data_IF_813272648830
#
_entry.id   IF_813272648830
#
_cell.length_a   1.000
_cell.length_b   1.000
_cell.length_c   1.000
_cell.angle_alpha   90.00
_cell.angle_beta   90.00
_cell.angle_gamma   90.00
#
_symmetry.space_group_name_H-M   'P 1'
#
loop_
_entity.id
_entity.type
_entity.pdbx_description
1 polymer ?
#
# COMPACT_ATOMS: atom_id res chain seq x y z
N UNK A 1 6.27 -27.73 -3.14
CA UNK A 1 7.16 -26.18 -2.97
C UNK A 1 6.90 -26.81 -1.63
N UNK A 2 8.25 -25.73 -1.21
CA UNK A 2 8.08 -25.75 0.69
C UNK A 2 7.60 -24.29 1.04
N UNK A 3 6.59 -23.85 1.32
CA UNK A 3 6.21 -22.40 1.10
C UNK A 3 6.52 -21.55 2.48
N UNK A 4 7.11 -22.72 3.61
CA UNK A 4 7.95 -21.91 4.68
C UNK A 4 9.52 -21.46 4.30
N UNK A 5 10.11 -22.33 3.58
CA UNK A 5 11.46 -22.09 3.09
C UNK A 5 11.29 -21.22 1.86
N UNK A 6 10.58 -21.16 0.80
CA UNK A 6 10.36 -20.05 -0.20
C UNK A 6 9.96 -18.77 0.57
N UNK A 7 9.02 -18.39 1.70
CA UNK A 7 8.77 -17.12 2.15
C UNK A 7 10.42 -16.95 3.03
N UNK A 8 10.63 -17.85 3.44
CA UNK A 8 11.94 -17.38 4.04
C UNK A 8 12.69 -17.07 3.26
N UNK A 9 13.60 -17.39 2.14
CA UNK A 9 14.30 -17.13 1.10
C UNK A 9 13.77 -15.52 0.34
N UNK A 10 12.48 -15.49 0.10
CA UNK A 10 11.91 -14.11 0.30
C UNK A 10 12.33 -13.11 0.90
N UNK A 11 12.30 -13.05 2.31
CA UNK A 11 12.43 -12.42 3.50
C UNK A 11 13.86 -12.04 3.45
N UNK A 12 14.87 -13.20 3.37
CA UNK A 12 16.34 -12.86 3.03
C UNK A 12 17.48 -12.78 2.19
N UNK A 13 16.62 -12.83 1.44
CA UNK A 13 16.67 -12.30 -0.22
C UNK A 13 16.57 -11.08 -0.91
N UNK A 14 15.61 -11.21 -0.78
CA UNK A 14 14.77 -9.74 -1.35
C UNK A 14 14.24 -8.77 -0.60
N UNK A 15 13.71 -9.05 0.31
CA UNK A 15 13.21 -7.96 1.47
C UNK A 15 14.27 -7.27 1.95
N UNK A 16 14.87 -8.45 2.82
CA UNK A 16 16.51 -7.76 3.51
C UNK A 16 17.37 -6.70 2.65
N UNK A 17 17.47 -7.30 1.42
CA UNK A 17 18.76 -6.76 0.47
C UNK A 17 18.09 -5.47 -0.18
N UNK A 18 16.93 -5.03 0.00
CA UNK A 18 16.30 -3.71 -0.60
C UNK A 18 15.82 -2.62 0.44
N UNK A 19 16.97 -3.47 1.90
CA UNK A 19 16.42 -2.16 2.93
C UNK A 19 15.79 -2.20 4.06
N UNK A 20 14.94 -3.23 4.19
CA UNK A 20 13.92 -3.61 5.03
C UNK A 20 14.42 -4.01 5.70
N UNK A 21 14.86 -3.64 7.15
CA UNK A 21 15.95 -4.10 8.48
C UNK A 21 14.58 -4.00 9.39
N UNK A 22 13.63 -3.39 9.84
CA UNK A 22 12.64 -3.90 10.77
C UNK A 22 11.92 -4.72 10.74
N UNK A 23 12.77 -5.44 11.92
CA UNK A 23 12.31 -6.82 12.40
C UNK A 23 10.68 -7.07 12.57
N UNK A 24 9.79 -5.99 13.44
CA UNK A 24 8.15 -5.87 13.53
C UNK A 24 7.83 -6.29 11.71
N UNK A 25 8.60 -5.54 10.92
CA UNK A 25 7.57 -5.67 9.41
C UNK A 25 8.22 -6.96 8.93
N UNK A 26 9.61 -7.32 9.27
CA UNK A 26 10.32 -8.45 8.41
C UNK A 26 8.84 -9.77 8.99
N UNK A 27 8.70 -9.94 10.60
CA UNK A 27 7.83 -10.91 11.49
C UNK A 27 6.37 -11.07 10.66
N UNK A 28 5.60 -9.60 10.40
CA UNK A 28 4.65 -9.62 9.57
C UNK A 28 4.59 -10.77 8.35
N UNK A 29 5.87 -10.50 7.10
CA UNK A 29 5.72 -11.50 6.52
C UNK A 29 5.52 -12.62 6.82
N UNK A 30 6.00 -13.34 7.95
CA UNK A 30 5.87 -14.86 8.45
C UNK A 30 4.48 -14.96 8.98
N UNK A 31 3.43 -13.79 9.72
CA UNK A 31 2.22 -13.61 10.12
C UNK A 31 1.38 -13.93 8.99
N UNK A 32 1.57 -12.78 8.04
CA UNK A 32 0.70 -13.16 6.91
C UNK A 32 1.18 -13.57 5.94
N UNK A 33 0.68 -14.49 4.89
CA UNK A 33 1.37 -15.64 4.32
C UNK A 33 0.16 -15.13 2.85
N UNK A 34 1.24 -14.47 1.84
CA UNK A 34 1.45 -13.84 0.48
C UNK A 34 0.84 -14.56 -0.32
N UNK A 35 0.92 -15.79 -0.14
CA UNK A 35 0.55 -17.08 -0.86
C UNK A 35 -0.87 -17.51 -0.73
N UNK A 36 -1.65 -16.49 0.52
CA UNK A 36 -3.04 -17.04 0.34
C UNK A 36 -4.16 -15.37 -0.16
N UNK A 37 -3.26 -14.63 -0.50
CA UNK A 37 -3.79 -13.10 -1.02
C UNK A 37 -3.62 -13.31 -2.60
N UNK A 38 -3.25 -13.73 -3.08
CA UNK A 38 -2.63 -14.25 -4.20
C UNK A 38 -4.00 -14.95 -5.34
N UNK A 39 -4.55 -15.19 -6.35
CA UNK A 39 -5.26 -15.72 -7.43
C UNK A 39 -4.41 -17.38 -7.20
N UNK A 40 -5.25 -18.21 -7.17
CA UNK A 40 -5.14 -19.62 -7.20
C UNK A 40 -3.71 -20.27 -8.35
N UNK A 41 -3.83 -19.50 -9.07
CA UNK A 41 -2.92 -20.03 -10.57
C UNK A 41 -1.48 -19.63 -10.17
N UNK A 42 -1.26 -18.15 -8.98
CA UNK A 42 0.06 -17.31 -8.69
C UNK A 42 0.48 -17.94 -8.14
N UNK A 43 -0.13 -18.97 -6.78
CA UNK A 43 0.57 -19.33 -5.30
C UNK A 43 1.72 -19.47 -5.37
N UNK A 44 2.42 -20.27 -6.50
CA UNK A 44 4.09 -20.78 -6.30
C UNK A 44 4.87 -19.35 -6.63
N UNK A 45 4.02 -18.50 -7.43
CA UNK A 45 4.75 -17.46 -7.52
C UNK A 45 4.99 -16.16 -6.87
N UNK A 46 4.25 -16.33 -5.67
CA UNK A 46 3.89 -14.95 -4.50
C UNK A 46 5.08 -14.97 -4.13
N UNK A 47 6.21 -15.76 -3.48
CA UNK A 47 7.55 -15.64 -3.33
C UNK A 47 8.50 -14.91 -4.10
N UNK A 48 8.05 -14.71 -5.29
CA UNK A 48 9.20 -14.14 -6.41
C UNK A 48 8.71 -12.88 -6.50
N UNK A 49 10.15 -12.01 -6.67
CA UNK A 49 10.18 -10.65 -6.93
C UNK A 49 9.17 -9.58 -8.02
N UNK A 50 8.29 -9.89 -8.23
CA UNK A 50 7.49 -9.83 -9.46
C UNK A 50 5.88 -8.77 -9.00
N UNK A 51 5.29 -8.34 -10.01
CA UNK A 51 4.25 -7.94 -9.41
C UNK A 51 2.92 -9.43 -9.86
N UNK A 52 1.94 -9.33 -8.98
CA UNK A 52 1.05 -10.41 -9.38
C UNK A 52 -0.17 -9.84 -10.23
N UNK A 53 -0.57 -10.32 -11.33
CA UNK A 53 -2.19 -10.10 -11.72
C UNK A 53 -3.02 -10.45 -11.17
N UNK A 54 -4.10 -9.80 -10.43
CA UNK A 54 -5.55 -9.86 -9.57
C UNK A 54 -6.05 -9.63 -10.58
N UNK A 55 -6.10 -9.27 -12.28
CA UNK A 55 -7.36 -9.40 -13.42
C UNK A 55 -7.72 -8.03 -13.13
N UNK A 56 -8.22 -7.58 -14.42
CA UNK A 56 -9.09 -6.25 -14.33
C UNK A 56 -7.79 -5.05 -14.81
N UNK A 57 -6.84 -5.39 -15.46
CA UNK A 57 -5.61 -4.66 -15.28
C UNK A 57 -4.83 -4.37 -14.03
N UNK A 58 -5.61 -5.03 -13.14
CA UNK A 58 -5.09 -4.42 -11.46
C UNK A 58 -4.02 -5.25 -11.44
N UNK A 59 -3.24 -5.44 -10.01
CA UNK A 59 -1.77 -6.15 -10.16
C UNK A 59 -1.23 -5.72 -8.10
N UNK A 60 -1.01 -6.87 -8.00
CA UNK A 60 -0.23 -6.80 -6.72
C UNK A 60 1.12 -6.26 -6.38
N UNK A 61 1.69 -5.60 -5.73
CA UNK A 61 2.72 -5.28 -5.34
C UNK A 61 4.11 -6.07 -5.57
N UNK A 62 5.46 -6.27 -5.47
CA UNK A 62 6.68 -6.81 -5.25
C UNK A 62 6.55 -7.00 -4.00
N UNK A 63 6.59 -8.13 -3.31
CA UNK A 63 6.72 -8.40 -2.11
C UNK A 63 8.01 -7.13 -1.36
N UNK A 64 8.79 -6.99 -1.29
CA UNK A 64 9.86 -5.86 -1.14
C UNK A 64 9.49 -4.67 -0.89
N UNK A 65 8.39 -4.38 -2.27
CA UNK A 65 7.94 -3.07 -2.56
C UNK A 65 6.55 -2.65 -1.16
N UNK A 66 6.02 -3.87 -0.66
CA UNK A 66 4.80 -3.80 0.15
C UNK A 66 5.26 -3.48 1.67
N UNK A 67 6.88 -4.88 1.94
CA UNK A 67 7.50 -4.87 3.08
C UNK A 67 8.02 -3.17 3.20
N UNK A 68 9.10 -2.55 2.14
CA UNK A 68 9.17 -1.15 2.49
C UNK A 68 8.51 -0.14 2.91
N UNK A 69 6.98 -0.34 2.00
CA UNK A 69 5.87 0.88 2.25
C UNK A 69 5.73 0.98 3.67
N UNK A 70 5.03 -0.28 4.42
CA UNK A 70 5.03 -0.12 6.06
C UNK A 70 5.95 -0.29 6.79
N UNK A 71 7.44 -0.44 6.02
CA UNK A 71 8.70 -0.01 7.02
C UNK A 71 8.66 1.88 7.12
N UNK A 72 8.77 2.22 6.13
CA UNK A 72 9.08 3.84 5.64
C UNK A 72 7.67 4.54 6.49
N UNK A 73 6.44 4.20 6.76
CA UNK A 73 5.35 4.24 7.48
C UNK A 73 6.02 4.81 9.07
N UNK A 74 6.58 3.89 9.29
CA UNK A 74 7.00 3.96 10.98
C UNK A 74 5.76 3.81 11.74
N UNK A 75 4.90 2.76 11.28
CA UNK A 75 3.72 3.29 12.31
C UNK A 75 3.65 2.71 13.26
N UNK A 76 2.94 3.24 14.44
CA UNK A 76 2.48 2.52 15.67
C UNK A 76 1.12 2.19 15.82
N UNK A 77 1.20 0.90 17.43
CA UNK A 77 -0.14 0.71 17.39
C UNK A 77 -1.39 1.46 17.50
N UNK A 78 -1.14 3.05 18.20
CA UNK A 78 -2.15 3.75 18.30
C UNK A 78 -2.33 4.63 17.19
N UNK A 79 -1.71 4.43 15.96
CA UNK A 79 -2.57 5.21 14.72
C UNK A 79 -3.46 4.54 13.98
N UNK A 80 -3.69 5.46 13.59
CA UNK A 80 -5.24 5.07 12.11
C UNK A 80 -4.60 5.58 10.76
N UNK A 81 -4.68 4.18 9.90
CA UNK A 81 -4.26 3.99 8.17
C UNK A 81 -5.65 4.81 7.48
N UNK A 82 -5.40 5.10 6.59
CA UNK A 82 -6.36 5.56 4.87
C UNK A 82 -5.60 4.60 4.22
N UNK A 83 -5.76 3.53 3.17
CA UNK A 83 -5.48 3.07 2.23
C UNK A 83 -6.36 2.77 1.55
N UNK A 84 -5.89 3.54 0.15
CA UNK A 84 -6.74 3.91 -1.62
C UNK A 84 -6.12 2.88 -2.57
N UNK A 85 -6.75 1.88 -2.69
CA UNK A 85 -6.71 0.37 -3.56
C UNK A 85 -6.47 -0.61 -2.32
N UNK A 86 -6.93 -1.25 -2.13
CA UNK A 86 -7.16 -2.29 -1.37
C UNK A 86 -6.60 -3.35 -2.07
N UNK A 87 -6.81 -4.12 -3.26
CA UNK A 87 -6.38 -4.88 -3.90
C UNK A 87 -6.44 -6.49 -3.48
N UNK A 88 -5.39 -7.27 -3.22
CA UNK A 88 -5.76 -8.59 -3.07
C UNK A 88 -6.19 -8.25 -1.37
N UNK A 89 -5.83 -7.08 -0.91
CA UNK A 89 -5.59 -7.28 0.61
C UNK A 89 -4.23 -7.54 1.47
N UNK A 90 -3.23 -7.59 1.08
CA UNK A 90 -2.26 -8.15 1.81
C UNK A 90 -1.12 -7.17 1.92
N UNK A 91 -1.12 -5.93 1.47
CA UNK A 91 -0.71 -4.72 1.79
C UNK A 91 -1.79 -3.86 3.11
N UNK A 92 -2.98 -4.05 2.66
CA UNK A 92 -3.99 -4.07 4.31
C UNK A 92 -3.50 -4.91 5.34
N UNK A 93 -3.24 -5.99 5.42
CA UNK A 93 -2.81 -7.25 6.46
C UNK A 93 -1.89 -6.58 7.26
N UNK A 94 -0.79 -6.12 6.32
CA UNK A 94 0.38 -5.57 6.82
C UNK A 94 0.39 -4.36 7.82
N UNK A 95 -0.48 -3.29 7.00
CA UNK A 95 -0.99 -2.33 7.71
C UNK A 95 -1.45 -2.15 8.71
N UNK A 96 -2.56 -3.31 9.04
CA UNK A 96 -2.98 -3.15 10.22
C UNK A 96 -2.54 -4.14 11.77
N UNK A 97 -1.23 -5.20 10.74
CA UNK A 97 -0.36 -5.86 12.06
C UNK A 97 -0.13 -4.61 12.60
N UNK A 98 -0.10 -3.33 12.31
CA UNK A 98 1.25 -2.25 12.81
C UNK A 98 0.22 -0.99 13.58
N UNK A 99 -1.20 -1.01 12.82
CA UNK A 99 -1.97 0.16 13.43
C UNK A 99 -3.05 -0.36 14.20
N UNK A 100 -3.64 0.89 14.95
CA UNK A 100 -4.58 0.69 15.86
C UNK A 100 -5.59 0.17 14.99
N UNK A 101 -6.01 0.86 13.76
CA UNK A 101 -7.30 0.65 12.82
C UNK A 101 -6.58 0.84 11.18
N UNK A 102 -7.40 0.34 10.59
CA UNK A 102 -7.08 0.38 9.19
C UNK A 102 -8.37 0.99 8.10
N UNK A 103 -8.80 1.84 7.70
CA UNK A 103 -9.78 2.59 6.70
C UNK A 103 -9.36 1.70 5.36
N UNK A 104 -9.54 0.57 4.52
CA UNK A 104 -9.49 0.61 3.28
C UNK A 104 -10.49 0.68 2.36
N UNK A 105 -9.63 1.47 1.08
CA UNK A 105 -10.99 1.55 -0.05
C UNK A 105 -10.56 0.72 -1.01
N UNK A 106 -11.34 0.22 -1.81
CA UNK A 106 -11.41 -0.34 -3.39
C UNK A 106 -12.61 0.09 -4.04
N UNK A 107 -12.35 0.13 -5.40
CA UNK A 107 -12.73 1.00 -6.47
C UNK A 107 -13.81 -0.58 -7.42
N UNK A 108 -12.91 -1.86 -7.47
CA UNK A 108 -13.02 -2.67 -8.12
C UNK A 108 -14.09 -3.73 -7.33
N UNK A 109 -15.65 -3.98 -7.17
CA UNK A 109 -16.72 -4.64 -6.53
C UNK A 109 -15.47 -5.88 -6.28
N UNK A 110 -15.28 -6.89 -7.53
CA UNK A 110 -14.74 -8.21 -7.49
C UNK A 110 -13.21 -8.04 -6.33
N UNK A 111 -12.57 -6.97 -6.60
CA UNK A 111 -11.22 -7.04 -5.26
C UNK A 111 -11.60 -7.27 -3.94
N UNK A 112 -12.80 -5.99 -3.87
CA UNK A 112 -13.31 -5.55 -2.48
C UNK A 112 -13.66 -6.86 -2.10
N UNK A 113 -14.71 -8.09 -2.52
CA UNK A 113 -15.07 -8.96 -1.85
C UNK A 113 -14.20 -10.22 -1.62
N UNK A 114 -12.80 -9.77 -2.86
CA UNK A 114 -11.91 -11.12 -2.31
C UNK A 114 -11.01 -10.54 -1.59
N UNK A 115 -10.68 -9.50 -1.21
CA UNK A 115 -10.21 -8.91 -0.53
C UNK A 115 -10.51 -9.01 1.15
N UNK A 116 -11.95 -8.91 0.89
CA UNK A 116 -12.95 -9.17 2.41
C UNK A 116 -12.55 -10.55 2.72
N UNK A 117 -12.74 -11.96 2.08
CA UNK A 117 -12.24 -13.06 2.57
C UNK A 117 -10.99 -12.82 2.85
N UNK A 118 -10.06 -12.96 2.19
CA UNK A 118 -8.74 -13.15 2.41
C UNK A 118 -8.27 -12.37 3.88
N UNK A 119 -8.78 -11.13 3.70
CA UNK A 119 -8.70 -10.64 5.72
C UNK A 119 -9.40 -11.12 6.71
N UNK A 120 -10.53 -12.25 6.40
CA UNK A 120 -11.34 -12.53 7.33
C UNK A 120 -10.67 -14.16 7.17
N UNK A 121 -10.15 -14.65 6.57
CA UNK A 121 -9.30 -16.18 6.62
C UNK A 121 -8.08 -15.87 7.16
N UNK A 122 -7.60 -14.63 7.35
CA UNK A 122 -6.21 -14.36 7.72
C UNK A 122 -6.47 -13.76 9.04
N UNK A 123 -7.67 -13.69 9.91
CA UNK A 123 -7.63 -13.32 10.98
C UNK A 123 -7.95 -11.52 11.43
N UNK A 124 -7.73 -11.21 10.49
CA UNK A 124 -7.38 -9.35 10.49
C UNK A 124 -8.92 -8.84 10.57
N UNK A 125 -9.01 -8.22 12.13
CA UNK A 125 -9.80 -7.55 12.65
C UNK A 125 -10.28 -6.08 12.72
N UNK A 126 -9.31 -5.45 12.58
CA UNK A 126 -9.28 -4.13 12.98
C UNK A 126 -9.06 -3.21 11.53
N UNK A 127 -9.53 -3.41 10.38
CA UNK A 127 -9.81 -3.30 8.76
C UNK A 127 -11.54 -3.01 9.15
N UNK A 128 -11.65 -1.96 8.45
CA UNK A 128 -12.67 -0.95 7.75
C UNK A 128 -12.95 -0.63 6.25
N UNK A 129 -13.06 -2.34 5.37
CA UNK A 129 -12.90 -2.45 4.18
C UNK A 129 -14.08 -1.72 3.25
N UNK A 130 -14.23 -0.92 2.38
CA UNK A 130 -14.96 0.41 2.15
C UNK A 130 -15.17 0.09 0.66
N UNK A 131 -15.82 0.48 -0.04
CA UNK A 131 -16.31 -0.18 -1.60
C UNK A 131 -16.29 1.75 -1.84
N UNK A 132 -15.67 1.95 -2.99
CA UNK A 132 -15.87 3.81 -3.38
C UNK A 132 -14.48 4.26 -4.28
N UNK A 133 -14.44 5.24 -4.73
CA UNK A 133 -13.38 5.87 -5.37
C UNK A 133 -12.85 6.61 -4.41
N UNK A 134 -11.84 6.53 -3.88
CA UNK A 134 -10.55 7.37 -3.35
C UNK A 134 -9.57 8.22 -4.04
N UNK A 135 -9.66 8.29 -5.22
CA UNK A 135 -8.91 9.15 -5.93
C UNK A 135 -8.88 10.95 -5.77
N UNK A 136 -9.66 11.23 -4.57
CA UNK A 136 -9.82 12.43 -4.20
C UNK A 136 -9.81 12.43 -3.10
N UNK A 137 -9.49 11.38 -2.08
CA UNK A 137 -9.98 11.38 -0.72
C UNK A 137 -10.98 10.69 -0.02
N UNK A 138 -10.95 10.20 0.97
CA UNK A 138 -11.83 9.33 1.12
C UNK A 138 -12.78 9.97 2.87
N UNK A 139 -13.96 10.34 2.59
CA UNK A 139 -15.22 10.45 3.63
C UNK A 139 -14.12 12.33 4.47
N UNK A 140 -14.31 12.29 5.41
CA UNK A 140 -14.47 13.46 6.03
C UNK A 140 -13.43 13.01 7.83
N UNK A 141 -13.10 12.00 7.95
CA UNK A 141 -11.84 11.41 8.54
C UNK A 141 -10.24 11.86 8.49
N UNK A 142 -9.78 12.22 9.43
CA UNK A 142 -8.13 12.41 9.63
C UNK A 142 -7.33 11.35 9.85
N UNK A 143 -6.25 11.16 9.22
CA UNK A 143 -5.48 9.88 9.41
C UNK A 143 -3.97 10.12 9.97
N UNK A 144 -3.59 9.09 10.76
CA UNK A 144 -1.67 9.54 11.29
C UNK A 144 -1.15 9.07 10.13
N UNK A 145 -1.60 8.02 9.17
CA UNK A 145 -0.84 7.72 7.66
C UNK A 145 -1.61 7.51 6.88
N UNK A 146 -1.63 7.72 5.55
CA UNK A 146 -2.10 7.69 4.04
C UNK A 146 -1.25 6.81 3.13
N UNK A 147 -1.71 5.93 2.45
CA UNK A 147 -1.06 5.20 1.66
C UNK A 147 -1.58 4.81 0.33
N UNK A 148 -0.96 5.18 -0.71
CA UNK A 148 -1.70 5.58 -2.46
C UNK A 148 -1.23 4.52 -2.79
N UNK A 149 -2.03 3.33 -3.32
CA UNK A 149 -1.43 1.40 -3.99
C UNK A 149 -1.29 2.09 -5.16
N UNK A 150 -1.76 2.76 -5.89
CA UNK A 150 -1.52 3.34 -7.47
C UNK A 150 -0.78 4.36 -7.83
N UNK A 151 -0.16 4.44 -8.57
CA UNK A 151 0.68 5.87 -8.79
C UNK A 151 -0.30 6.89 -9.34
N UNK A 152 0.03 8.66 -9.00
CA UNK A 152 -0.73 9.44 -9.48
C UNK A 152 0.44 10.74 -9.97
N UNK A 153 0.19 11.38 -10.98
CA UNK A 153 0.52 12.00 -12.05
C UNK A 153 1.56 13.64 -10.74
N UNK A 154 -0.26 14.08 -10.03
CA UNK A 154 -0.11 15.09 -8.95
C UNK A 154 -0.77 14.37 -7.49
N UNK A 155 -0.26 14.83 -6.67
CA UNK A 155 -0.81 15.13 -4.97
C UNK A 155 -2.07 15.61 -5.15
N UNK A 156 -3.59 14.83 -4.87
CA UNK A 156 -4.39 16.11 -4.52
C UNK A 156 -4.50 16.89 -3.37
N UNK A 157 -4.54 18.02 -2.72
CA UNK A 157 -4.57 18.53 -1.83
C UNK A 157 -5.55 18.00 -0.80
N UNK A 158 -6.57 16.92 -1.45
CA UNK A 158 -7.93 16.67 -0.12
C UNK A 158 -6.77 15.27 0.56
N UNK A 159 -6.17 14.38 -0.35
CA UNK A 159 -5.59 13.77 0.96
C UNK A 159 -4.25 14.48 1.64
N UNK A 160 -3.62 15.69 1.44
CA UNK A 160 -2.93 15.72 2.81
C UNK A 160 -4.12 16.57 3.58
N UNK A 161 -4.92 17.11 3.28
CA UNK A 161 -5.60 17.62 4.34
C UNK A 161 -6.48 16.67 5.10
N UNK A 162 -6.43 15.41 4.64
CA UNK A 162 -6.91 14.02 5.46
C UNK A 162 -6.09 14.05 6.55
N UNK A 163 -4.46 14.36 6.71
CA UNK A 163 -3.78 14.07 7.29
C UNK A 163 -4.00 14.54 9.20
N UNK A 164 -3.71 13.88 9.87
CA UNK A 164 -3.31 14.63 11.58
C UNK A 164 -2.31 15.28 11.47
N UNK A 165 -2.16 16.50 11.87
CA UNK A 165 -0.53 16.39 13.08
C UNK A 165 0.16 15.90 13.04
N UNK A 166 1.74 16.04 12.15
CA UNK A 166 2.63 14.75 12.33
C UNK A 166 2.26 13.62 11.15
N UNK A 167 1.37 13.60 10.72
CA UNK A 167 0.70 12.43 9.91
C UNK A 167 1.85 12.43 8.54
N UNK A 168 1.70 11.60 7.86
CA UNK A 168 2.25 11.03 6.39
C UNK A 168 1.59 10.39 5.54
N UNK A 169 2.34 10.75 4.30
CA UNK A 169 1.28 10.01 3.09
C UNK A 169 2.44 9.23 1.93
N UNK A 170 2.65 8.45 2.29
CA UNK A 170 2.83 7.41 1.52
C UNK A 170 2.46 7.42 -0.45
N UNK A 171 2.93 8.11 -1.66
CA UNK A 171 2.42 8.23 -2.87
C UNK A 171 3.83 7.68 -3.59
N UNK A 172 3.13 6.83 -5.03
CA UNK A 172 4.21 7.14 -6.42
C UNK A 172 3.71 8.00 -6.86
N UNK A 173 4.38 8.96 -7.49
CA UNK A 173 4.15 10.28 -8.18
C UNK A 173 4.88 10.62 -9.44
N UNK A 174 4.42 10.68 -10.35
CA UNK A 174 4.62 10.66 -11.69
C UNK A 174 3.97 10.38 -13.11
N UNK A 175 4.57 10.14 -14.14
CA UNK A 175 3.95 9.41 -15.34
C UNK A 175 4.98 8.14 -15.70
N UNK A 176 4.66 6.84 -16.30
CA UNK A 176 5.64 6.10 -17.15
C UNK A 176 6.18 7.00 -17.92
N UNK A 177 7.61 6.65 -17.87
CA UNK A 177 8.51 5.46 -17.42
C UNK A 177 9.33 6.73 -16.30
N UNK A 178 8.67 7.68 -15.35
CA UNK A 178 9.79 8.21 -14.46
C UNK A 178 8.51 8.50 -13.79
N UNK A 179 8.59 7.72 -12.72
CA UNK A 179 7.95 7.81 -11.06
C UNK A 179 8.52 7.27 -10.18
N UNK A 180 8.40 8.64 -8.90
CA UNK A 180 9.29 8.23 -7.73
C UNK A 180 8.25 8.18 -6.59
N UNK A 181 8.61 6.98 -5.93
CA UNK A 181 7.90 7.06 -4.53
C UNK A 181 8.59 7.66 -3.47
N UNK A 182 7.44 8.72 -3.20
CA UNK A 182 7.54 9.35 -1.82
C UNK A 182 6.76 9.44 -0.91
N UNK A 183 7.79 9.63 0.50
CA UNK A 183 6.84 9.81 1.74
C UNK A 183 6.77 11.48 1.98
N UNK A 184 5.62 12.14 2.26
CA UNK A 184 5.57 13.22 2.32
C UNK A 184 4.47 13.26 3.99
N UNK A 185 5.71 14.34 4.91
CA UNK A 185 5.50 14.59 6.13
C UNK A 185 4.74 15.71 6.58
N UNK A 186 4.11 15.75 7.28
CA UNK A 186 3.62 17.10 8.12
C UNK A 186 4.35 17.28 9.24
N UNK A 187 5.39 18.52 9.26
CA UNK A 187 6.23 18.77 9.96
C UNK A 187 5.81 19.99 11.20
N UNK A 188 4.77 21.29 10.35
CA UNK A 188 4.34 22.49 11.41
C UNK A 188 2.99 22.37 10.15
N UNK A 189 2.56 23.42 10.92
CA UNK A 189 0.93 23.43 10.00
C UNK A 189 1.44 24.26 8.80
N UNK A 190 0.84 23.63 7.90
CA UNK A 190 0.96 24.25 6.61
C UNK A 190 2.61 24.29 5.88
N UNK A 191 3.20 22.99 6.91
CA UNK A 191 4.54 22.66 6.24
C UNK A 191 4.71 21.32 6.11
N UNK A 192 4.78 20.72 5.01
CA UNK A 192 5.13 19.97 4.57
C UNK A 192 6.53 19.81 3.65
N UNK A 193 7.15 18.48 4.27
CA UNK A 193 8.53 17.85 3.49
C UNK A 193 8.05 16.58 2.97
N UNK A 194 8.97 16.62 1.94
CA UNK A 194 8.61 14.99 1.12
C UNK A 194 9.85 14.79 0.88
N UNK A 195 10.33 13.07 1.23
CA UNK A 195 11.56 12.62 0.97
C UNK A 195 11.02 11.75 -0.21
N UNK A 196 11.98 11.82 -1.18
CA UNK A 196 12.11 10.38 -2.34
C UNK A 196 12.72 9.48 -1.63
N UNK A 197 11.88 8.28 -2.03
CA UNK A 197 12.70 7.28 -1.20
C UNK A 197 13.17 6.11 -2.35
N UNK A 198 12.69 6.03 -3.93
CA UNK A 198 13.36 5.29 -4.53
C UNK A 198 12.37 5.22 -6.37
N UNK A 199 12.99 5.16 -7.19
CA UNK A 199 12.22 5.05 -8.58
C UNK A 199 11.43 3.46 -8.63
N UNK A 200 10.30 3.77 -9.12
CA UNK A 200 9.68 2.41 -9.66
C UNK A 200 8.75 3.11 -10.37
N UNK A 201 7.83 1.97 -11.29
CA UNK A 201 7.14 2.08 -11.88
C UNK A 201 5.84 0.85 -11.73
N UNK A 202 4.69 2.29 -11.27
CA UNK A 202 3.13 1.19 -11.29
C UNK A 202 2.09 1.80 -11.76
N UNK A 203 1.39 0.63 -11.91
CA UNK A 203 -0.45 0.87 -12.59
C UNK A 203 -0.75 2.48 -11.82
N UNK A 204 -1.46 3.29 -12.69
CA UNK A 204 -1.78 4.26 -12.14
C UNK A 204 -3.30 4.20 -11.23
N UNK A 205 -3.34 5.13 -10.19
CA UNK A 205 -4.82 4.98 -9.43
C UNK A 205 -5.82 5.21 -10.46
N UNK A 206 -6.77 4.60 -10.76
CA UNK A 206 -8.12 4.88 -11.32
C UNK A 206 -8.71 6.35 -10.78
N UNK A 207 -9.01 7.02 -11.57
CA UNK A 207 -9.32 8.34 -11.63
C UNK A 207 -8.05 9.71 -10.95
N UNK A 208 -7.03 8.82 -11.00
CA UNK A 208 -6.37 9.90 -9.94
C UNK A 208 -6.59 11.48 -10.86
N UNK A 209 -5.87 12.62 -10.04
CA UNK A 209 -6.27 13.81 -10.59
C UNK A 209 -4.86 13.95 -11.52
N UNK A 210 -5.61 14.86 -12.87
CA UNK A 210 -4.39 14.91 -13.48
C UNK A 210 -4.06 16.67 -13.74
N UNK A 211 -2.46 16.60 -13.92
CA UNK A 211 -2.29 18.15 -13.79
C UNK A 211 -2.86 19.01 -14.72
N UNK A 212 -3.18 20.12 -14.79
CA UNK A 212 -3.63 21.00 -16.04
C UNK A 212 -2.71 20.64 -16.97
N UNK A 213 -2.83 20.63 -17.92
CA UNK A 213 -2.60 20.19 -19.48
C UNK A 213 -1.83 21.94 -20.20
N UNK A 214 -1.30 22.51 -20.27
CA UNK A 214 -1.02 23.37 -21.29
C UNK A 214 -1.53 23.20 -22.78
N UNK A 215 -2.73 24.15 -23.01
CA UNK A 215 -2.95 23.47 -24.42
C UNK A 215 -2.65 24.49 -25.64
N UNK A 216 -1.53 24.30 -26.10
CA UNK A 216 -0.94 25.75 -26.93
C UNK A 216 -2.46 26.07 -28.27
#
# INVERSE_FOLDING_TARGET
MDFEQARFNMVEQQVRTWAVLDQNVLDLLFVFHREDFVPPAYRTLAFADLEIPLGDGERMWTPKMEARVVQELELKESESVLEIGTGSGYLTALLAGRARDVASVEINPRLHAEARAHLAAAGVRNVKLERGDGARGWGNATYDAIVLTGSTPALADTWVKQLKPSGRLFAVVGDAPVMTARLLRWTAPGAIVHEDLFETVIAPLKNAPQPARFVF
#
